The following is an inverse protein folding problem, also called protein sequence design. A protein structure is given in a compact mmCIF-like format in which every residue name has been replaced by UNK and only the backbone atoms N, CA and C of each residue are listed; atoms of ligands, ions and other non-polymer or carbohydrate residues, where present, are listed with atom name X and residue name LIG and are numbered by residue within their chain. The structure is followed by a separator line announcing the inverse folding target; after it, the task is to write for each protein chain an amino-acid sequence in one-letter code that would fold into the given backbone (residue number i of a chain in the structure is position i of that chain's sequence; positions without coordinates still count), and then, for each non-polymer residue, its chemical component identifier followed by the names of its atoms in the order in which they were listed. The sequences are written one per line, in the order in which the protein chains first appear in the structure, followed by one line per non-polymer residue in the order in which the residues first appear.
data_IF_831358183631
#
_entry.id   IF_831358183631
#
_cell.length_a   1.000
_cell.length_b   1.000
_cell.length_c   1.000
_cell.angle_alpha   90.00
_cell.angle_beta   90.00
_cell.angle_gamma   90.00
#
_symmetry.space_group_name_H-M   'P 1'
#
loop_
_entity.id
_entity.type
_entity.pdbx_description
1 polymer ?
#
# COMPACT_ATOMS: atom_id res chain seq x y z
N UNK A 1 14.32 25.84 11.04
CA UNK A 1 13.15 25.18 10.12
C UNK A 1 11.58 25.63 10.54
N UNK A 2 11.14 26.82 9.99
CA UNK A 2 9.45 26.34 11.17
C UNK A 2 8.46 25.71 10.42
N UNK A 3 7.81 25.25 11.33
CA UNK A 3 6.75 24.01 11.35
C UNK A 3 6.02 24.26 9.92
N UNK A 4 5.61 25.46 9.46
CA UNK A 4 5.02 25.68 7.73
C UNK A 4 5.79 25.23 6.75
N UNK A 5 7.58 25.93 6.97
CA UNK A 5 8.08 24.96 6.17
C UNK A 5 8.74 23.45 5.86
N UNK A 6 8.48 23.15 7.43
CA UNK A 6 8.86 21.59 7.45
C UNK A 6 7.42 20.93 6.90
N UNK A 7 6.21 21.57 6.88
CA UNK A 7 4.73 20.98 6.38
C UNK A 7 4.82 21.16 4.72
N UNK A 8 5.33 21.95 4.71
CA UNK A 8 5.44 22.36 2.87
C UNK A 8 6.53 21.40 2.15
N UNK A 9 7.79 21.16 2.58
CA UNK A 9 8.85 20.15 2.08
C UNK A 9 8.40 18.71 2.44
N UNK A 10 7.59 18.66 3.62
CA UNK A 10 7.47 16.60 3.58
C UNK A 10 6.01 16.67 2.76
N UNK A 11 5.28 17.81 2.44
CA UNK A 11 4.12 17.35 1.46
C UNK A 11 4.97 17.43 -0.19
N UNK A 12 6.15 18.04 -0.32
CA UNK A 12 7.06 18.08 -1.43
C UNK A 12 7.50 16.19 -1.57
N UNK A 13 8.47 15.83 -0.44
CA UNK A 13 8.85 14.62 -0.37
C UNK A 13 7.42 13.79 -0.73
N UNK A 14 6.51 13.78 -0.01
CA UNK A 14 5.58 12.62 -0.24
C UNK A 14 5.10 12.66 -1.59
N UNK A 15 5.11 13.57 -2.39
CA UNK A 15 4.74 13.91 -3.99
C UNK A 15 5.51 12.99 -4.59
N UNK A 16 7.07 13.44 -4.45
CA UNK A 16 8.03 12.82 -5.19
C UNK A 16 7.95 11.18 -4.92
N UNK A 17 7.97 10.87 -3.72
CA UNK A 17 7.85 9.26 -3.69
C UNK A 17 6.18 8.58 -4.36
N UNK A 18 5.65 9.24 -4.37
CA UNK A 18 4.10 8.81 -4.85
C UNK A 18 3.79 8.85 -6.30
N UNK A 19 5.10 9.88 -7.11
CA UNK A 19 5.35 9.82 -8.29
C UNK A 19 6.36 9.06 -8.82
N UNK A 20 7.27 8.28 -7.87
CA UNK A 20 8.17 7.30 -8.09
C UNK A 20 7.47 5.87 -8.17
N UNK A 21 6.75 5.14 -7.31
CA UNK A 21 5.98 4.04 -7.77
C UNK A 21 4.91 4.54 -8.39
N UNK A 22 4.22 5.64 -8.78
CA UNK A 22 3.35 5.27 -10.55
C UNK A 22 4.00 5.07 -11.53
N UNK A 23 5.57 5.74 -11.36
CA UNK A 23 6.53 5.39 -12.80
C UNK A 23 7.07 4.25 -13.04
N UNK A 24 7.00 3.48 -12.05
CA UNK A 24 7.22 1.94 -11.61
C UNK A 24 6.24 0.97 -11.93
N UNK A 25 5.00 1.55 -11.60
CA UNK A 25 4.01 0.67 -11.92
C UNK A 25 3.71 0.78 -13.74
N UNK A 26 3.75 2.09 -14.30
CA UNK A 26 3.53 2.36 -15.49
C UNK A 26 4.45 1.81 -16.42
N UNK A 27 6.18 1.64 -16.14
CA UNK A 27 6.75 1.14 -16.38
C UNK A 27 6.41 -0.62 -16.50
N UNK A 28 6.34 -0.88 -15.70
CA UNK A 28 5.75 -2.24 -15.55
C UNK A 28 4.40 -2.52 -16.40
N UNK A 29 3.93 -1.68 -17.02
CA UNK A 29 2.63 -1.70 -17.30
C UNK A 29 1.58 -2.03 -16.62
N UNK A 30 1.30 -1.91 -15.38
CA UNK A 30 0.44 -2.11 -14.24
C UNK A 30 -0.32 -1.18 -13.77
N UNK A 31 -1.60 -1.02 -13.27
CA UNK A 31 -2.15 -0.38 -12.37
C UNK A 31 -1.14 0.08 -11.41
N UNK A 32 -0.71 1.11 -10.61
CA UNK A 32 -0.50 1.18 -9.31
C UNK A 32 -1.34 1.38 -8.14
N UNK A 33 -2.70 1.20 -7.99
CA UNK A 33 -3.70 1.17 -6.92
C UNK A 33 -3.87 -0.29 -6.95
N UNK A 34 -4.03 -1.18 -8.09
CA UNK A 34 -3.74 -2.88 -8.14
C UNK A 34 -2.96 -3.28 -7.43
N UNK A 35 -1.20 -2.79 -7.89
CA UNK A 35 -0.14 -2.91 -6.98
C UNK A 35 -0.04 -3.12 -5.63
N UNK A 36 -0.53 -1.79 -5.13
CA UNK A 36 -0.44 -1.65 -3.75
C UNK A 36 -1.58 -2.97 -3.03
N UNK A 37 -2.38 -2.93 -3.52
CA UNK A 37 -3.52 -3.76 -2.97
C UNK A 37 -3.25 -5.06 -3.14
N UNK A 38 -1.86 -5.56 -4.52
CA UNK A 38 -1.91 -6.71 -4.45
C UNK A 38 -0.61 -7.21 -3.96
N UNK A 39 0.23 -5.85 -3.49
CA UNK A 39 1.15 -6.26 -2.27
C UNK A 39 0.72 -6.09 -1.08
N UNK A 40 -0.39 -5.48 -0.36
CA UNK A 40 -0.84 -5.56 0.94
C UNK A 40 -1.70 -7.10 0.77
N UNK A 41 -1.61 -7.56 -0.12
CA UNK A 41 -2.14 -9.22 0.01
C UNK A 41 -1.15 -10.20 -0.04
N UNK A 42 0.33 -9.84 -0.41
CA UNK A 42 1.29 -10.80 -1.50
C UNK A 42 1.56 -11.57 -0.16
N UNK A 43 2.05 -11.15 1.01
CA UNK A 43 2.33 -12.20 2.26
C UNK A 43 1.43 -12.81 3.12
N UNK A 44 -0.06 -12.30 3.18
CA UNK A 44 -1.57 -12.89 3.42
C UNK A 44 -2.10 -14.09 3.32
N UNK A 45 -1.44 -15.26 3.46
CA UNK A 45 -2.26 -16.47 2.80
C UNK A 45 -3.65 -16.93 3.05
N UNK A 46 -4.45 -16.25 4.35
CA UNK A 46 -5.38 -16.53 4.50
C UNK A 46 -5.88 -15.32 4.12
N UNK A 47 -5.71 -14.37 3.03
CA UNK A 47 -6.56 -12.83 2.54
C UNK A 47 -6.42 -11.80 3.54
N UNK A 48 -6.81 -10.93 3.00
CA UNK A 48 -7.59 -9.71 4.14
C UNK A 48 -8.90 -9.49 4.02
N UNK A 49 -9.51 -8.64 4.84
CA UNK A 49 -10.80 -8.04 4.60
C UNK A 49 -10.40 -6.93 3.72
N UNK A 50 -11.78 -6.72 3.34
CA UNK A 50 -12.03 -5.37 2.37
C UNK A 50 -11.51 -4.03 2.96
N UNK A 51 -12.11 -4.06 4.62
CA UNK A 51 -12.11 -3.06 5.46
C UNK A 51 -10.59 -2.68 5.67
N UNK A 52 -9.60 -3.96 5.56
CA UNK A 52 -7.78 -3.90 6.42
C UNK A 52 -7.54 -3.19 4.86
N UNK A 53 -7.74 -3.49 3.40
CA UNK A 53 -7.22 -3.27 2.75
C UNK A 53 -7.34 -1.60 2.12
N UNK A 54 -8.84 -1.51 2.57
CA UNK A 54 -9.09 -0.27 2.29
C UNK A 54 -8.54 1.09 3.61
N UNK A 55 -7.83 0.29 4.39
CA UNK A 55 -7.13 1.03 5.53
C UNK A 55 -5.63 1.04 5.58
N UNK A 56 -4.98 -0.32 5.12
CA UNK A 56 -3.48 -0.03 4.78
C UNK A 56 -3.27 0.49 3.59
N UNK A 57 -4.37 0.77 2.53
CA UNK A 57 -3.97 1.58 1.12
C UNK A 57 -4.48 2.68 1.39
N UNK A 58 -5.10 2.94 2.17
CA UNK A 58 -5.48 4.21 2.16
C UNK A 58 -6.70 4.80 0.65
N UNK A 59 -7.61 3.42 0.93
CA UNK A 59 -8.12 3.95 -0.39
C UNK A 59 -9.47 3.44 -0.12
N UNK A 60 -10.85 4.46 -0.86
CA UNK A 60 -12.25 4.24 -0.70
C UNK A 60 -12.68 2.72 -0.36
N UNK A 61 -13.77 2.82 -0.21
CA UNK A 61 -13.99 1.22 -0.47
C UNK A 61 -14.81 0.69 -1.57
N UNK A 62 -15.06 2.20 -2.72
CA UNK A 62 -15.70 1.66 -3.96
C UNK A 62 -14.27 1.60 -5.12
N UNK A 63 -12.81 2.19 -4.85
CA UNK A 63 -11.82 1.85 -5.46
C UNK A 63 -11.62 0.28 -5.31
N UNK A 64 -11.31 -0.39 -4.01
CA UNK A 64 -10.91 -1.59 -3.62
C UNK A 64 -12.31 -1.99 -3.33
N UNK A 65 -13.49 -2.14 -4.52
CA UNK A 65 -14.62 -2.89 -5.01
C UNK A 65 -14.42 -3.18 -6.57
N UNK A 66 -13.85 -2.04 -7.07
CA UNK A 66 -13.40 -1.71 -8.61
C UNK A 66 -12.62 -2.86 -8.71
N UNK A 67 -11.44 -2.60 -7.73
CA UNK A 67 -9.72 -3.38 -7.87
C UNK A 67 -9.96 -4.84 -7.96
N UNK A 68 -10.71 -5.41 -6.78
CA UNK A 68 -11.48 -6.42 -6.69
C UNK A 68 -11.91 -7.31 -8.14
N UNK A 69 -13.05 -6.60 -8.29
CA UNK A 69 -13.46 -6.99 -9.46
C UNK A 69 -12.59 -7.36 -10.53
N UNK A 70 -12.15 -5.71 -10.86
CA UNK A 70 -11.15 -6.49 -11.75
C UNK A 70 -9.78 -7.54 -11.72
N UNK A 71 -9.39 -7.94 -11.01
CA UNK A 71 -8.52 -8.80 -10.60
C UNK A 71 -9.25 -10.08 -10.60
N UNK A 72 -10.95 -10.29 -9.82
CA UNK A 72 -11.49 -11.44 -10.10
C UNK A 72 -12.03 -11.72 -11.25
N UNK A 73 -12.16 -10.92 -12.21
CA UNK A 73 -12.06 -11.07 -13.94
C UNK A 73 -11.42 -11.68 -14.40
N UNK A 74 -10.00 -11.68 -14.10
CA UNK A 74 -8.87 -12.43 -14.21
C UNK A 74 -8.33 -13.72 -13.52
N UNK A 75 -9.36 -13.83 -13.21
CA UNK A 75 -8.48 -15.10 -11.86
C UNK A 75 -8.08 -15.00 -10.96
N UNK A 76 -7.55 -13.47 -10.83
CA UNK A 76 -5.93 -13.30 -10.04
C UNK A 76 -6.49 -13.28 -8.38
N UNK A 77 -7.68 -12.98 -7.97
CA UNK A 77 -7.87 -13.29 -6.64
C UNK A 77 -9.54 -13.41 -6.25
N UNK A 78 -9.55 -14.28 -5.53
CA UNK A 78 -11.00 -14.80 -5.06
C UNK A 78 -11.33 -13.85 -3.61
N UNK A 79 -12.71 -14.35 -3.34
CA UNK A 79 -13.42 -13.68 -2.15
C UNK A 79 -14.28 -14.40 -1.49
N UNK A 80 -14.54 -14.82 -0.29
CA UNK A 80 -15.50 -15.12 0.85
C UNK A 80 -15.89 -14.47 1.87
N UNK A 81 -17.04 -14.66 2.49
CA UNK A 81 -17.51 -14.52 3.58
C UNK A 81 -16.44 -14.87 4.63
N UNK A 82 -16.24 -13.81 6.01
CA UNK A 82 -15.65 -13.60 6.55
C UNK A 82 -16.42 -14.81 8.05
N UNK A 83 -15.44 -15.69 8.57
CA UNK A 83 -15.84 -16.62 9.50
C UNK A 83 -16.51 -16.03 10.57
N UNK A 84 -15.43 -14.43 10.91
CA UNK A 84 -15.65 -13.47 12.31
C UNK A 84 -17.19 -12.73 11.89
N UNK A 85 -17.03 -12.22 10.99
CA UNK A 85 -18.40 -11.28 10.68
C UNK A 85 -18.55 -11.60 9.16
N UNK A 86 -19.79 -12.93 8.46
CA UNK A 86 -20.41 -12.54 7.20
C UNK A 86 -20.82 -11.87 6.59
N UNK A 87 -20.90 -10.11 7.09
CA UNK A 87 -20.74 -9.37 5.88
C UNK A 87 -19.48 -8.81 5.71
N UNK A 88 -18.31 -9.68 5.68
CA UNK A 88 -17.15 -8.84 5.67
C UNK A 88 -16.87 -9.92 4.77
N UNK A 89 -15.91 -8.95 3.57
CA UNK A 89 -15.55 -10.48 2.49
C UNK A 89 -13.80 -10.12 2.93
N UNK A 90 -13.43 -11.38 2.27
CA UNK A 90 -11.81 -11.90 2.63
C UNK A 90 -11.35 -12.36 1.27
N UNK A 91 -10.60 -11.18 1.03
CA UNK A 91 -10.06 -11.18 -0.64
C UNK A 91 -8.88 -11.81 -0.25
N UNK A 92 -8.21 -12.73 -1.20
CA UNK A 92 -7.07 -13.69 -1.08
C UNK A 92 -6.29 -13.38 -2.77
N UNK A 93 -5.19 -13.72 -2.94
CA UNK A 93 -5.01 -14.20 -4.09
C UNK A 93 -4.70 -15.92 -4.47
N UNK A 94 -5.12 -15.68 -5.39
CA UNK A 94 -5.18 -17.34 -6.16
C UNK A 94 -3.44 -17.55 -6.52
N UNK A 95 -3.49 -18.49 -7.03
CA UNK A 95 -1.82 -19.04 -7.87
C UNK A 95 -1.47 -18.48 -8.78
N UNK A 96 -2.42 -18.31 -9.53
CA UNK A 96 -2.66 -17.33 -11.20
C UNK A 96 -2.34 -16.22 -10.57
N UNK A 97 -2.66 -15.58 -9.67
CA UNK A 97 -2.59 -13.98 -9.46
C UNK A 97 -1.16 -13.64 -9.20
N UNK A 98 -0.58 -14.71 -8.17
CA UNK A 98 0.48 -14.64 -7.62
C UNK A 98 1.48 -14.94 -8.48
N UNK A 99 1.58 -15.68 -9.73
CA UNK A 99 1.96 -16.05 -10.44
C UNK A 99 2.44 -14.64 -11.60
N UNK A 100 1.24 -14.37 -11.82
CA UNK A 100 1.12 -13.39 -12.64
C UNK A 100 1.60 -11.59 -12.04
N UNK A 101 1.42 -11.44 -10.68
CA UNK A 101 2.02 -10.50 -9.78
C UNK A 101 3.13 -10.95 -9.27
N UNK A 102 3.85 -11.70 -9.58
CA UNK A 102 5.19 -11.92 -8.99
C UNK A 102 6.34 -10.86 -9.05
N UNK A 103 6.54 -10.98 -10.62
CA UNK A 103 7.35 -9.98 -11.05
C UNK A 103 7.30 -8.51 -10.52
N UNK A 104 6.16 -8.13 -10.91
CA UNK A 104 5.86 -6.65 -10.52
C UNK A 104 5.97 -6.46 -9.39
N UNK A 105 5.28 -7.82 -7.96
CA UNK A 105 5.69 -7.19 -6.68
C UNK A 105 7.04 -7.27 -6.05
N UNK A 106 7.92 -8.71 -7.00
CA UNK A 106 9.42 -8.30 -6.78
C UNK A 106 10.44 -7.25 -6.81
N UNK A 107 9.83 -6.86 -8.26
CA UNK A 107 10.45 -6.35 -8.80
C UNK A 107 10.45 -4.49 -7.97
N UNK A 108 9.21 -3.64 -7.27
CA UNK A 108 8.89 -3.15 -6.53
C UNK A 108 9.69 -3.17 -5.31
N UNK A 109 10.22 -4.35 -4.58
CA UNK A 109 10.23 -4.73 -3.19
C UNK A 109 11.57 -4.65 -3.69
N UNK A 110 12.29 -5.54 -4.50
CA UNK A 110 14.03 -4.59 -4.82
C UNK A 110 14.02 -3.12 -4.72
N UNK A 111 13.87 -2.98 -5.65
CA UNK A 111 13.87 -1.21 -5.72
C UNK A 111 13.68 -0.49 -4.15
N UNK A 112 12.96 -0.96 -3.23
CA UNK A 112 12.68 -0.53 -2.07
C UNK A 112 13.97 -0.86 -1.11
N UNK A 113 14.08 -1.72 -0.84
CA UNK A 113 15.69 -2.33 -0.86
C UNK A 113 16.96 -1.80 -1.36
N UNK A 114 16.80 -1.42 -2.67
CA UNK A 114 18.26 -0.85 -2.98
C UNK A 114 18.15 0.79 -2.37
N UNK A 115 17.11 1.62 -2.59
CA UNK A 115 16.56 2.80 -1.91
C UNK A 115 17.02 2.57 -0.82
N UNK A 116 16.90 1.94 0.44
CA UNK A 116 16.74 1.78 1.94
C UNK A 116 18.69 1.43 1.99
N UNK A 117 19.35 0.97 1.20
CA UNK A 117 20.88 0.77 1.45
C UNK A 117 21.21 2.16 1.28
N UNK A 118 21.00 3.02 0.66
CA UNK A 118 21.49 4.58 0.72
C UNK A 118 21.14 5.18 2.08
N UNK A 119 20.41 4.65 3.10
CA UNK A 119 20.47 5.32 4.12
C UNK A 119 20.60 4.32 5.30
N UNK A 120 21.43 5.10 6.32
CA UNK A 120 21.86 4.23 7.69
C UNK A 120 20.65 4.25 8.53
N UNK A 121 21.22 3.14 9.85
CA UNK A 121 20.03 2.21 10.11
C UNK A 121 19.61 3.52 11.47
N UNK A 122 20.35 4.18 11.73
CA UNK A 122 20.51 5.36 12.38
C UNK A 122 19.12 6.72 11.80
N UNK A 123 19.30 6.83 11.08
CA UNK A 123 18.51 7.61 10.19
C UNK A 123 17.00 7.41 9.40
N UNK A 124 17.14 5.77 9.29
CA UNK A 124 15.84 5.26 9.09
C UNK A 124 14.96 4.90 10.63
N UNK A 125 15.74 4.59 11.65
CA UNK A 125 15.10 4.57 13.01
C UNK A 125 14.59 5.86 13.23
N UNK A 126 15.14 7.12 13.20
CA UNK A 126 15.10 8.68 13.45
C UNK A 126 13.45 8.61 12.43
N UNK A 127 13.73 8.72 11.27
CA UNK A 127 12.94 8.60 9.79
C UNK A 127 11.45 8.03 10.66
N UNK A 128 11.23 7.09 10.96
CA UNK A 128 10.32 6.16 11.96
C UNK A 128 9.50 7.01 12.66
N UNK A 129 10.37 7.17 13.65
CA UNK A 129 10.15 7.72 15.29
C UNK A 129 9.57 9.65 14.81
N UNK A 130 9.91 10.11 13.63
CA UNK A 130 9.44 11.30 13.50
C UNK A 130 8.20 11.31 12.61
N UNK A 131 8.26 10.19 11.74
CA UNK A 131 6.69 10.38 11.07
C UNK A 131 5.87 9.50 12.32
N UNK A 132 6.06 8.90 13.12
CA UNK A 132 5.12 8.08 13.44
C UNK A 132 4.28 9.62 14.52
N UNK A 133 5.55 10.26 15.12
CA UNK A 133 5.08 11.46 16.11
C UNK A 133 4.31 12.13 15.47
N UNK A 134 4.19 12.71 14.04
CA UNK A 134 3.54 13.33 13.34
C UNK A 134 2.73 13.17 12.85
N UNK A 135 2.15 11.49 12.84
CA UNK A 135 1.35 11.19 12.31
C UNK A 135 0.13 11.30 12.95
N UNK A 136 0.34 10.85 14.51
CA UNK A 136 -0.28 10.30 15.61
C UNK A 136 -0.63 12.08 16.37
N UNK A 137 0.14 13.03 16.25
CA UNK A 137 -0.45 14.35 16.76
C UNK A 137 -1.47 15.19 15.64
N UNK A 138 -0.98 14.79 14.39
CA UNK A 138 -2.20 15.22 13.24
C UNK A 138 -3.47 14.16 13.84
N UNK A 139 -3.60 13.29 13.67
CA UNK A 139 -4.49 12.57 14.14
C UNK A 139 -5.07 12.95 15.30
N UNK A 140 -4.73 13.12 16.35
CA UNK A 140 -4.99 13.79 17.66
C UNK A 140 -5.83 15.22 17.41
N UNK A 141 -5.72 16.14 16.47
CA UNK A 141 -6.01 17.40 16.06
C UNK A 141 -7.12 17.35 15.17
N UNK A 142 -7.04 16.24 14.64
CA UNK A 142 -8.19 15.85 13.51
C UNK A 142 -9.48 15.42 13.93
N UNK A 143 -9.43 14.96 15.44
CA UNK A 143 -10.54 14.43 16.02
C UNK A 143 -10.94 15.30 17.12
N UNK A 144 -10.51 16.70 16.79
CA UNK A 144 -10.37 17.84 18.11
C UNK A 144 -11.69 18.72 17.64
#
# INVERSE_FOLDING_TARGET
MRPEEFSKEMWNCWRDLSFAYSSLARKMGVDASELYVVDALWDEAEGLSQRTICERCDMGKQTVSAIYKRLGARDFATAHPSEADKRERIMVLTDEGREWWSQPVERMRELEVKAAESITAEEIGVFIKVVERYAKTFQEEVRR
#
